data_IF_653325837563
#
_entry.id   IF_653325837563
#
_cell.length_a   1.000
_cell.length_b   1.000
_cell.length_c   1.000
_cell.angle_alpha   90.00
_cell.angle_beta   90.00
_cell.angle_gamma   90.00
#
_symmetry.space_group_name_H-M   'P 1'
#
loop_
_entity.id
_entity.type
_entity.pdbx_description
1 polymer ?
#
# COMPACT_ATOMS: atom_id res chain seq x y z
N UNK A 1 -44.01 -26.51 20.18
CA UNK A 1 -43.68 -26.68 18.88
C UNK A 1 -43.55 -25.48 18.39
N UNK A 2 -44.32 -25.17 17.96
CA UNK A 2 -44.63 -23.60 17.31
C UNK A 2 -43.81 -22.52 17.80
N UNK A 3 -44.11 -22.60 19.41
CA UNK A 3 -43.43 -20.92 20.56
C UNK A 3 -41.71 -21.73 20.75
N UNK A 4 -41.13 -23.01 20.25
CA UNK A 4 -39.99 -23.33 20.22
C UNK A 4 -38.86 -23.16 19.10
N UNK A 5 -40.28 -22.99 17.95
CA UNK A 5 -39.45 -22.50 16.60
C UNK A 5 -39.32 -20.94 16.61
N UNK A 6 -40.06 -20.49 17.53
CA UNK A 6 -40.67 -18.85 17.08
C UNK A 6 -39.46 -18.38 18.13
N UNK A 7 -39.37 -18.85 19.29
CA UNK A 7 -38.02 -18.29 19.55
C UNK A 7 -36.11 -18.98 19.11
N UNK A 8 -36.14 -19.94 18.83
CA UNK A 8 -34.91 -19.98 17.64
C UNK A 8 -34.64 -19.91 16.69
N UNK A 9 -35.68 -19.18 15.73
CA UNK A 9 -36.06 -18.26 14.83
C UNK A 9 -35.32 -16.68 15.48
N UNK A 10 -35.79 -16.29 16.26
CA UNK A 10 -35.52 -14.73 16.94
C UNK A 10 -34.20 -15.38 17.61
N UNK A 11 -33.88 -15.85 18.08
CA UNK A 11 -32.11 -15.90 18.46
C UNK A 11 -30.92 -16.32 17.11
N UNK A 12 -31.73 -16.75 16.58
CA UNK A 12 -30.84 -16.70 14.63
C UNK A 12 -31.00 -15.77 14.48
N UNK A 13 -31.89 -14.85 14.38
CA UNK A 13 -31.64 -13.08 14.00
C UNK A 13 -31.04 -12.76 14.59
N UNK A 14 -31.09 -12.65 15.68
CA UNK A 14 -30.26 -11.79 16.80
C UNK A 14 -28.85 -12.03 16.50
N UNK A 15 -27.91 -13.69 16.59
CA UNK A 15 -26.85 -14.23 16.19
C UNK A 15 -26.63 -13.56 14.85
N UNK A 16 -27.05 -13.20 13.69
CA UNK A 16 -26.92 -12.60 12.33
C UNK A 16 -26.81 -11.18 12.57
N UNK A 17 -27.51 -10.28 13.43
CA UNK A 17 -27.41 -8.58 13.74
C UNK A 17 -26.07 -8.62 14.41
N UNK A 18 -25.56 -9.26 15.20
CA UNK A 18 -24.54 -9.25 15.85
C UNK A 18 -23.39 -9.06 15.14
N UNK A 19 -23.41 -10.19 14.23
CA UNK A 19 -22.32 -10.17 13.39
C UNK A 19 -21.81 -9.19 12.34
N UNK A 20 -22.93 -8.37 12.21
CA UNK A 20 -22.71 -7.38 11.65
C UNK A 20 -21.83 -6.10 12.29
N UNK A 21 -20.56 -6.23 13.23
CA UNK A 21 -20.49 -5.07 13.72
C UNK A 21 -18.50 -5.19 13.39
N UNK A 22 -18.52 -5.85 12.17
CA UNK A 22 -17.37 -5.73 11.61
C UNK A 22 -17.06 -4.61 10.76
N UNK A 23 -16.72 -3.19 11.33
CA UNK A 23 -16.00 -1.87 10.56
C UNK A 23 -14.96 -2.47 9.73
N UNK A 24 -15.14 -2.83 8.77
CA UNK A 24 -13.19 -2.90 8.39
C UNK A 24 -12.70 -1.82 8.17
N UNK A 25 -11.16 -1.64 8.71
CA UNK A 25 -10.75 -0.31 8.34
C UNK A 25 -9.99 -0.70 6.49
N UNK A 26 -9.43 0.63 6.11
CA UNK A 26 -8.80 0.64 4.72
C UNK A 26 -7.77 1.41 5.35
N UNK A 27 -6.35 0.90 4.73
CA UNK A 27 -5.41 1.26 4.92
C UNK A 27 -4.62 2.00 3.05
N UNK A 28 -4.39 3.75 3.44
CA UNK A 28 -4.37 4.42 2.42
C UNK A 28 -2.65 4.27 2.33
N UNK A 29 -1.70 4.02 1.23
CA UNK A 29 -0.68 4.58 1.42
C UNK A 29 -0.30 5.13 0.03
N UNK A 30 0.04 6.77 -0.22
CA UNK A 30 0.33 7.53 -1.05
C UNK A 30 1.57 7.84 -1.13
N UNK A 31 2.41 8.09 -2.47
CA UNK A 31 3.27 8.99 -2.92
C UNK A 31 3.21 9.95 -3.13
N UNK A 32 4.30 10.62 -3.72
CA UNK A 32 3.69 11.82 -4.61
C UNK A 32 5.37 12.41 -4.42
N UNK A 33 5.22 13.59 -5.70
CA UNK A 33 6.78 14.49 -5.95
C UNK A 33 8.12 13.65 -6.28
N UNK A 34 7.68 12.35 -6.82
CA UNK A 34 8.74 11.39 -6.72
C UNK A 34 9.28 11.73 -7.98
N UNK A 35 9.15 12.78 -8.76
CA UNK A 35 10.39 13.18 -9.68
C UNK A 35 11.51 12.20 -9.60
N UNK A 36 11.01 10.88 -10.55
CA UNK A 36 11.97 9.99 -11.21
C UNK A 36 13.25 9.84 -10.46
N UNK A 37 12.95 9.98 -8.53
CA UNK A 37 14.27 9.55 -8.00
C UNK A 37 13.74 7.67 -7.58
N UNK A 38 14.06 7.43 -8.62
CA UNK A 38 14.50 6.01 -8.99
C UNK A 38 14.89 5.01 -7.86
N UNK A 39 16.00 5.57 -7.73
CA UNK A 39 17.17 4.71 -7.16
C UNK A 39 17.36 5.40 -5.21
N UNK A 40 16.33 6.75 -5.43
CA UNK A 40 15.74 6.90 -3.59
C UNK A 40 17.33 7.87 -3.45
N UNK A 41 17.03 9.06 -2.46
CA UNK A 41 17.86 9.82 -1.54
C UNK A 41 19.33 9.39 -0.92
N UNK A 42 20.25 9.85 -1.67
CA UNK A 42 22.00 9.60 -1.20
C UNK A 42 22.33 9.99 -2.62
N UNK A 43 24.04 10.36 -2.19
CA UNK A 43 24.99 10.73 -3.34
C UNK A 43 24.57 9.38 -4.36
N UNK A 44 24.01 9.51 -5.54
CA UNK A 44 24.10 8.25 -6.61
C UNK A 44 25.09 7.48 -6.53
N UNK A 45 26.57 8.06 -6.37
CA UNK A 45 27.89 7.11 -6.19
C UNK A 45 27.93 6.03 -4.71
N UNK A 46 27.14 6.42 -4.24
CA UNK A 46 26.95 5.51 -2.55
C UNK A 46 25.67 4.34 -3.23
N UNK A 47 24.71 4.58 -4.08
CA UNK A 47 23.84 3.63 -3.99
C UNK A 47 24.23 2.12 -4.74
N UNK A 48 24.24 1.29 -3.87
CA UNK A 48 24.49 -0.55 -3.86
C UNK A 48 23.46 -1.03 -4.15
N UNK A 49 22.88 -1.33 -5.41
CA UNK A 49 21.53 -2.28 -5.85
C UNK A 49 21.78 -3.18 -5.42
N UNK A 50 22.89 -4.20 -5.60
CA UNK A 50 23.28 -5.48 -5.17
C UNK A 50 23.74 -5.91 -3.89
N UNK A 51 23.81 -4.86 -2.87
CA UNK A 51 24.09 -5.34 -1.43
C UNK A 51 23.18 -4.58 -0.66
N UNK A 52 22.38 -4.73 0.52
CA UNK A 52 21.54 -4.29 1.12
C UNK A 52 22.09 -4.11 2.60
N UNK A 53 21.83 -2.79 3.02
CA UNK A 53 22.47 -1.82 4.51
C UNK A 53 23.95 -1.05 4.58
N UNK A 54 24.33 -1.51 3.07
CA UNK A 54 25.78 -1.06 3.03
C UNK A 54 25.85 0.85 2.49
N UNK A 55 24.71 1.36 2.11
CA UNK A 55 24.56 2.72 1.75
C UNK A 55 23.66 3.31 2.44
N UNK A 56 23.44 4.73 2.65
CA UNK A 56 22.63 5.33 3.65
C UNK A 56 21.38 5.82 2.57
N UNK A 57 21.46 5.14 1.36
CA UNK A 57 19.69 5.77 0.17
C UNK A 57 18.70 5.03 1.08
N UNK A 58 18.02 5.98 1.06
CA UNK A 58 16.41 6.18 1.75
C UNK A 58 15.77 6.03 0.34
N UNK A 59 14.22 5.53 0.15
CA UNK A 59 13.47 5.45 -0.23
C UNK A 59 13.66 4.76 -1.81
N UNK A 60 13.26 5.35 -3.37
CA UNK A 60 13.83 4.51 -4.11
C UNK A 60 12.44 3.78 -4.18
N UNK A 61 12.88 2.79 -5.85
CA UNK A 61 11.08 2.55 -6.40
C UNK A 61 11.37 1.19 -5.75
N UNK A 62 12.69 0.33 -5.53
CA UNK A 62 12.72 -1.07 -5.20
C UNK A 62 12.24 -1.23 -3.42
N UNK A 63 12.72 -0.26 -2.90
CA UNK A 63 12.22 0.13 -1.38
C UNK A 63 11.08 0.52 -0.86
N UNK A 64 10.34 1.16 -1.90
CA UNK A 64 8.99 1.51 -1.63
C UNK A 64 7.96 0.26 -2.30
N UNK A 65 8.44 -0.22 -3.03
CA UNK A 65 7.34 -1.75 -3.71
C UNK A 65 7.71 -2.76 -2.88
N UNK A 66 8.85 -2.77 -2.11
CA UNK A 66 8.63 -3.68 -0.77
C UNK A 66 8.08 -3.52 0.34
N UNK A 67 8.10 -2.00 0.51
CA UNK A 67 6.85 -1.73 1.92
C UNK A 67 5.66 -1.91 1.07
N UNK A 68 5.51 -1.28 0.28
CA UNK A 68 3.81 -1.73 -0.24
C UNK A 68 3.73 -2.73 -0.33
N UNK A 69 4.54 -3.99 -0.28
CA UNK A 69 3.66 -5.73 -0.68
C UNK A 69 3.84 -5.95 0.76
N UNK A 70 4.58 -5.44 1.45
CA UNK A 70 4.53 -5.74 2.83
C UNK A 70 2.83 -5.37 3.67
N UNK A 71 2.86 -3.97 3.61
CA UNK A 71 1.80 -3.35 3.64
C UNK A 71 0.53 -4.17 3.05
N UNK A 72 0.43 -4.34 2.25
CA UNK A 72 -0.81 -5.02 1.42
C UNK A 72 -0.99 -6.60 1.54
N UNK A 73 0.33 -7.37 2.43
CA UNK A 73 0.65 -8.67 2.67
C UNK A 73 -0.54 -8.47 4.38
N UNK A 74 0.32 -7.57 5.25
CA UNK A 74 -0.45 -7.11 6.39
C UNK A 74 -2.19 -6.95 6.47
N UNK A 75 -2.39 -6.07 5.82
CA UNK A 75 -3.61 -5.61 5.37
C UNK A 75 -4.48 -6.50 5.20
N UNK A 76 -3.97 -7.98 4.68
CA UNK A 76 -5.01 -8.64 4.08
C UNK A 76 -6.02 -8.23 2.62
N UNK A 77 -5.60 -7.22 1.96
CA UNK A 77 -5.98 -6.72 0.88
C UNK A 77 -6.74 -5.24 1.01
N UNK A 78 -7.03 -5.01 2.02
CA UNK A 78 -7.43 -4.12 2.54
C UNK A 78 -6.30 -2.58 2.61
N UNK A 79 -5.85 -2.91 1.47
CA UNK A 79 -4.17 -1.31 1.70
C UNK A 79 -4.98 -0.65 -0.03
N UNK A 80 -4.98 0.31 -0.18
CA UNK A 80 -4.98 1.06 -1.49
C UNK A 80 -3.84 1.66 -1.28
N UNK A 81 -3.67 1.78 -2.64
CA UNK A 81 -2.05 2.48 -2.97
C UNK A 81 -2.30 3.61 -3.92
N UNK A 82 -1.84 4.53 -3.82
CA UNK A 82 -2.10 5.93 -4.56
C UNK A 82 -0.82 6.97 -4.76
N UNK A 83 -0.77 7.14 -6.37
CA UNK A 83 0.19 8.30 -6.81
C UNK A 83 -0.53 9.46 -6.71
N UNK A 84 0.30 10.60 -6.45
CA UNK A 84 -0.30 12.09 -6.12
C UNK A 84 0.10 12.68 -7.31
N UNK A 85 0.52 12.10 -8.14
CA UNK A 85 1.38 13.07 -9.62
C UNK A 85 2.52 13.61 -8.94
N UNK A 86 3.04 14.39 -10.05
CA UNK A 86 4.86 14.93 -9.99
C UNK A 86 5.78 13.32 -10.25
N UNK A 87 4.88 12.63 -10.77
CA UNK A 87 6.08 11.37 -11.32
C UNK A 87 7.46 11.68 -12.18
N UNK A 88 7.46 12.66 -12.46
CA UNK A 88 8.98 12.41 -13.62
C UNK A 88 9.21 13.75 -13.25
N UNK A 89 10.39 14.48 -14.10
CA UNK A 89 11.26 15.53 -13.74
C UNK A 89 11.69 15.60 -12.95
N UNK A 90 12.79 15.14 -12.35
CA UNK A 90 13.95 15.83 -11.27
C UNK A 90 15.24 14.91 -11.69
N UNK A 91 15.65 13.94 -12.01
CA UNK A 91 16.85 12.99 -12.06
C UNK A 91 17.09 12.91 -13.71
N UNK A 92 18.17 11.99 -13.90
CA UNK A 92 18.84 11.82 -15.70
C UNK A 92 17.56 10.68 -15.84
N UNK A 93 16.97 10.16 -14.65
CA UNK A 93 15.91 8.75 -15.30
C UNK A 93 14.71 9.35 -16.08
N UNK A 94 14.24 10.56 -16.26
CA UNK A 94 13.30 11.53 -16.98
C UNK A 94 13.62 11.37 -18.18
N UNK A 95 14.94 11.75 -18.26
CA UNK A 95 15.24 11.84 -19.74
C UNK A 95 14.90 10.55 -20.71
N UNK A 96 14.81 9.56 -20.43
CA UNK A 96 14.34 7.84 -21.35
C UNK A 96 12.40 8.39 -21.69
N UNK A 97 12.01 9.44 -21.24
CA UNK A 97 10.23 9.63 -21.47
C UNK A 97 10.64 9.73 -23.13
N UNK A 98 9.98 9.12 -23.61
CA UNK A 98 9.59 9.43 -25.21
C UNK A 98 8.68 10.01 -25.80
N UNK A 99 7.62 10.28 -24.55
CA UNK A 99 6.82 11.57 -24.51
C UNK A 99 6.24 11.51 -23.28
N UNK A 100 6.09 13.24 -22.87
CA UNK A 100 5.43 13.53 -21.37
C UNK A 100 4.30 13.04 -21.23
N UNK A 101 4.30 12.28 -20.18
CA UNK A 101 2.51 11.99 -20.12
C UNK A 101 1.28 12.76 -20.79
#
# INVERSE_FOLDING_TARGET
>A
MKKTLLSALFVAISLIAFSQYNSGSITILHTNDMHSKLIGFSPELEYTPLSIKDDNTKGGFARLATIIKQVQEEKAGQALVLDAGDFLMGSFFHLLEEETG
#
